data_IF_909247515658
#
_entry.id   IF_909247515658
#
_cell.length_a   1.000
_cell.length_b   1.000
_cell.length_c   1.000
_cell.angle_alpha   90.00
_cell.angle_beta   90.00
_cell.angle_gamma   90.00
#
_symmetry.space_group_name_H-M   'P 1'
#
loop_
_entity.id
_entity.type
_entity.pdbx_description
1 polymer ?
#
# COMPACT_ATOMS: atom_id res chain seq x y z
N UNK A 1 -5.02 33.02 8.36
CA UNK A 1 -6.21 32.32 7.76
C UNK A 1 -5.23 31.06 7.38
N UNK A 2 -5.70 30.07 7.44
CA UNK A 2 -5.22 28.72 6.95
C UNK A 2 -5.07 28.59 5.65
N UNK A 3 -4.10 28.92 4.30
CA UNK A 3 -3.97 28.43 3.06
C UNK A 3 -3.93 27.01 2.92
N UNK A 4 -4.70 26.22 2.30
CA UNK A 4 -4.89 24.83 1.81
C UNK A 4 -4.36 24.75 0.57
N UNK A 5 -3.19 24.13 0.70
CA UNK A 5 -2.86 23.72 -0.70
C UNK A 5 -3.88 23.35 -1.65
N UNK A 6 -3.90 24.08 -3.22
CA UNK A 6 -4.72 23.62 -3.84
C UNK A 6 -4.72 21.99 -4.27
N UNK A 7 -5.80 21.51 -4.36
CA UNK A 7 -5.99 20.08 -5.19
C UNK A 7 -5.38 20.41 -6.85
N UNK A 8 -4.35 20.33 -6.88
CA UNK A 8 -4.12 20.07 -8.18
C UNK A 8 -2.74 19.42 -8.28
N UNK A 9 -2.37 18.43 -9.46
CA UNK A 9 -1.95 18.01 -9.54
C UNK A 9 -0.10 18.37 -9.69
N UNK A 10 0.75 18.03 -9.00
CA UNK A 10 2.07 18.28 -9.39
C UNK A 10 2.85 18.49 -10.90
N UNK A 11 3.48 19.68 -10.97
CA UNK A 11 3.95 19.55 -12.54
C UNK A 11 4.56 18.02 -12.67
N UNK A 12 4.12 17.83 -14.21
CA UNK A 12 5.26 16.71 -14.58
C UNK A 12 4.03 15.08 -14.19
N UNK A 13 2.54 15.16 -13.60
CA UNK A 13 2.18 13.76 -13.22
C UNK A 13 0.50 13.95 -14.46
N UNK A 14 0.72 13.06 -14.63
CA UNK A 14 0.88 11.36 -14.31
C UNK A 14 2.14 11.02 -15.26
N UNK A 15 2.39 10.07 -14.36
CA UNK A 15 3.59 9.41 -14.57
C UNK A 15 2.91 8.32 -15.53
N UNK A 16 4.14 7.30 -15.90
CA UNK A 16 3.87 6.03 -16.55
C UNK A 16 4.03 4.52 -15.82
N UNK A 17 3.67 3.94 -15.92
CA UNK A 17 3.77 2.74 -14.63
C UNK A 17 5.09 2.21 -14.83
N UNK A 18 5.41 2.28 -15.99
CA UNK A 18 7.31 1.44 -16.68
C UNK A 18 8.09 2.73 -15.63
N UNK A 19 7.85 3.89 -15.42
CA UNK A 19 8.70 4.48 -14.80
C UNK A 19 9.09 3.82 -13.70
N UNK A 20 8.06 3.67 -12.61
CA UNK A 20 7.86 3.33 -11.52
C UNK A 20 8.16 2.11 -11.59
N UNK A 21 8.44 1.15 -12.20
CA UNK A 21 9.13 -0.46 -12.99
C UNK A 21 7.87 -1.14 -12.55
N UNK A 22 6.37 -0.81 -12.58
CA UNK A 22 5.13 -1.57 -12.19
C UNK A 22 5.61 -2.80 -13.57
N UNK A 23 5.05 -4.04 -13.45
CA UNK A 23 4.59 -5.26 -14.38
C UNK A 23 3.64 -4.97 -15.17
N UNK A 24 3.41 -4.89 -16.61
CA UNK A 24 2.40 -3.82 -17.57
C UNK A 24 1.23 -5.34 -16.87
N UNK A 25 1.25 -5.90 -16.49
CA UNK A 25 -0.21 -6.77 -16.10
C UNK A 25 -0.58 -6.99 -14.65
N UNK A 26 0.13 -5.47 -14.03
CA UNK A 26 -0.52 -6.16 -12.02
C UNK A 26 -1.68 -5.34 -12.26
N UNK A 27 -2.23 -5.87 -11.42
CA UNK A 27 -3.64 -4.72 -10.62
C UNK A 27 -3.01 -4.15 -9.69
N UNK A 28 -2.80 -3.04 -9.37
CA UNK A 28 -2.75 -2.49 -7.95
C UNK A 28 -3.84 -2.53 -7.36
N UNK A 29 -4.29 -2.66 -5.93
CA UNK A 29 -5.07 -3.03 -5.32
C UNK A 29 -4.83 -1.69 -3.97
N UNK A 30 -4.10 -1.12 -3.78
CA UNK A 30 -3.71 0.11 -3.61
C UNK A 30 -2.11 0.42 -2.67
N UNK A 31 -2.27 1.35 -2.46
CA UNK A 31 -0.84 1.93 -1.90
C UNK A 31 -0.60 2.57 -0.29
N UNK A 32 -0.01 2.16 0.49
CA UNK A 32 0.45 2.64 2.10
C UNK A 32 1.79 3.07 2.35
N UNK A 33 1.31 4.51 3.24
CA UNK A 33 2.60 4.80 4.18
C UNK A 33 2.25 3.69 5.63
N UNK A 34 4.04 3.28 5.96
CA UNK A 34 3.69 2.60 6.94
C UNK A 34 4.22 3.85 8.13
N UNK A 35 3.67 3.66 9.45
CA UNK A 35 4.73 5.03 10.50
C UNK A 35 5.82 4.80 10.11
N UNK A 36 6.23 4.16 9.92
CA UNK A 36 8.32 3.82 9.87
C UNK A 36 8.72 4.69 8.15
N UNK A 37 7.63 5.42 7.77
CA UNK A 37 8.24 5.89 6.67
C UNK A 37 8.58 5.42 5.21
N UNK A 38 8.09 3.28 5.35
CA UNK A 38 8.33 3.21 4.25
C UNK A 38 7.06 2.95 3.63
N UNK A 39 6.84 2.56 1.89
CA UNK A 39 5.89 2.50 1.46
C UNK A 39 5.68 1.68 0.18
N UNK A 40 4.50 0.78 1.05
CA UNK A 40 4.13 -0.13 0.33
C UNK A 40 2.84 -0.41 -0.83
N UNK A 41 3.15 -1.22 -1.95
CA UNK A 41 1.97 -1.60 -3.05
C UNK A 41 1.60 -2.64 -2.94
N UNK A 42 0.09 -3.04 -2.98
CA UNK A 42 -0.23 -4.43 -3.08
C UNK A 42 -0.97 -4.73 -4.43
N UNK A 43 -0.31 -5.83 -4.79
CA UNK A 43 -0.07 -6.45 -6.42
C UNK A 43 -1.36 -7.16 -6.55
N UNK A 44 -2.14 -7.79 -7.57
CA UNK A 44 -3.09 -8.61 -7.74
C UNK A 44 -3.41 -9.74 -6.46
N UNK A 45 -4.57 -8.52 -5.11
CA UNK A 45 -5.00 -9.27 -3.83
C UNK A 45 -3.91 -10.04 -3.25
N UNK A 46 -2.31 -10.41 -3.81
CA UNK A 46 -1.67 -11.54 -2.80
C UNK A 46 -0.40 -10.91 -2.67
N UNK A 47 0.37 -10.05 -3.34
CA UNK A 47 1.71 -9.88 -3.28
C UNK A 47 1.85 -8.10 -3.26
N UNK A 48 3.17 -8.31 -2.76
CA UNK A 48 3.60 -6.32 -1.82
C UNK A 48 4.81 -6.19 -2.47
N UNK A 49 5.13 -4.88 -2.92
CA UNK A 49 6.40 -4.47 -3.58
C UNK A 49 6.25 -3.41 -2.39
N UNK A 50 7.55 -3.00 -2.07
CA UNK A 50 8.38 -1.93 -1.61
C UNK A 50 8.61 -0.96 -2.54
N UNK A 51 8.49 0.42 -1.92
CA UNK A 51 8.74 1.38 -3.04
C UNK A 51 10.18 1.95 -2.23
N UNK A 52 10.58 1.77 -3.12
CA UNK A 52 12.38 2.57 -2.37
C UNK A 52 12.38 3.73 -2.49
N UNK A 53 12.81 4.24 -1.47
CA UNK A 53 12.52 5.88 -1.11
C UNK A 53 13.19 7.09 -1.76
N UNK A 54 14.77 6.60 -2.58
CA UNK A 54 15.36 6.93 -3.13
C UNK A 54 15.05 7.38 -4.33
N UNK A 55 14.82 6.45 -5.38
CA UNK A 55 14.68 6.28 -6.78
C UNK A 55 12.79 5.96 -7.29
N UNK A 56 12.37 5.88 -6.25
CA UNK A 56 10.55 5.95 -6.22
C UNK A 56 10.05 4.87 -7.23
N UNK A 57 10.93 3.67 -7.32
CA UNK A 57 10.59 2.22 -7.79
C UNK A 57 10.12 1.51 -6.91
N UNK A 58 9.50 0.63 -7.68
CA UNK A 58 8.88 -0.65 -6.87
C UNK A 58 9.98 -1.87 -6.96
N UNK A 59 10.23 -2.63 -5.53
CA UNK A 59 11.19 -3.86 -5.36
C UNK A 59 11.22 -5.02 -5.58
N UNK A 60 11.40 -5.79 -5.53
CA UNK A 60 11.03 -7.49 -5.48
C UNK A 60 9.64 -6.95 -5.08
N UNK A 61 8.93 -8.34 -5.47
CA UNK A 61 7.36 -8.59 -5.18
C UNK A 61 7.68 -9.76 -4.28
N UNK A 62 6.85 -9.89 -2.90
CA UNK A 62 7.36 -10.55 -1.70
C UNK A 62 5.79 -10.96 -1.41
N UNK A 63 5.24 -12.16 -1.10
CA UNK A 63 3.97 -12.67 -0.73
C UNK A 63 3.26 -11.56 0.60
N UNK A 64 2.14 -11.52 -0.14
CA UNK A 64 1.57 -10.44 1.12
C UNK A 64 1.44 -10.88 2.66
N UNK A 65 1.52 -12.10 3.23
CA UNK A 65 1.45 -12.81 4.31
C UNK A 65 2.75 -12.66 5.00
N UNK A 66 4.00 -12.79 4.14
CA UNK A 66 5.36 -12.00 4.57
C UNK A 66 5.69 -11.03 5.02
N UNK A 67 4.82 -10.10 4.03
CA UNK A 67 5.05 -8.80 4.49
C UNK A 67 3.84 -8.30 5.72
N UNK A 68 2.47 -9.02 5.44
CA UNK A 68 1.36 -8.10 6.77
C UNK A 68 0.93 -9.81 7.36
N UNK A 69 1.36 -10.35 7.96
CA UNK A 69 1.18 -11.33 8.22
C UNK A 69 -0.52 -11.73 8.91
N UNK A 70 -0.81 -13.36 8.52
CA UNK A 70 -2.74 -12.65 9.24
C UNK A 70 -3.53 -12.18 8.34
N UNK A 71 -3.11 -11.57 7.04
CA UNK A 71 -4.03 -10.76 6.01
C UNK A 71 -3.74 -12.13 5.03
N UNK A 72 -5.29 -12.26 4.65
CA UNK A 72 -5.83 -13.44 3.29
C UNK A 72 -5.10 -12.75 2.29
N UNK A 73 -5.00 -13.47 1.13
CA UNK A 73 -5.05 -13.28 -0.17
C UNK A 73 -6.43 -12.68 -0.48
N UNK A 74 -6.44 -12.03 -2.03
CA UNK A 74 -7.74 -11.38 -2.33
C UNK A 74 -8.07 -10.00 -1.44
N UNK A 75 -6.98 -9.44 -1.11
CA UNK A 75 -7.26 -8.07 -0.53
C UNK A 75 -7.76 -7.07 -2.11
N UNK A 76 -8.89 -5.98 -1.69
CA UNK A 76 -9.27 -5.95 -2.67
C UNK A 76 -8.60 -4.06 -2.56
N UNK A 77 -8.27 -3.44 -1.44
CA UNK A 77 -7.95 -2.44 -0.81
C UNK A 77 -6.86 -2.13 0.25
N UNK A 78 -5.97 -1.39 0.34
CA UNK A 78 -5.37 -1.20 1.71
C UNK A 78 -5.40 0.29 2.34
N UNK A 79 -5.36 0.93 3.16
CA UNK A 79 -5.22 2.12 3.54
C UNK A 79 -4.49 2.43 5.01
N UNK A 80 -3.96 3.22 5.60
CA UNK A 80 -3.69 3.61 6.91
C UNK A 80 -4.97 4.67 7.56
N UNK A 81 -5.71 4.00 8.73
CA UNK A 81 -6.49 4.73 9.42
C UNK A 81 -6.19 4.43 11.07
N UNK A 82 -5.84 6.01 11.98
CA UNK A 82 -5.50 6.05 13.31
C UNK A 82 -4.16 5.21 13.56
N UNK A 83 -3.73 5.34 14.96
CA UNK A 83 -2.35 5.27 15.43
C UNK A 83 -1.98 3.96 15.18
N UNK A 84 -1.07 3.62 14.04
CA UNK A 84 -0.51 2.29 13.55
C UNK A 84 -1.50 1.65 12.82
N UNK A 85 -3.01 1.93 12.54
CA UNK A 85 -3.62 0.49 11.93
C UNK A 85 -3.59 0.64 10.51
N UNK A 86 -3.42 -0.33 9.53
CA UNK A 86 -3.43 -0.68 8.64
C UNK A 86 -5.17 -1.62 8.39
N UNK A 87 -5.62 -1.01 7.28
CA UNK A 87 -7.13 -1.44 6.97
C UNK A 87 -6.86 -2.42 5.47
N UNK A 88 -7.27 -3.58 5.60
CA UNK A 88 -7.38 -4.12 4.43
C UNK A 88 -8.56 -5.05 3.91
N UNK A 89 -9.01 -4.21 2.93
CA UNK A 89 -10.49 -5.02 2.47
C UNK A 89 -10.27 -6.20 1.62
N UNK A 90 -11.32 -7.20 1.95
CA UNK A 90 -11.55 -8.02 0.88
C UNK A 90 -12.83 -7.86 0.03
N UNK A 91 -13.41 -8.42 -0.54
CA UNK A 91 -14.60 -8.80 -1.06
C UNK A 91 -15.96 -9.13 -0.40
N UNK A 92 -15.25 -9.76 1.38
CA UNK A 92 -16.35 -10.19 2.43
C UNK A 92 -16.44 -9.29 3.50
N UNK A 93 -14.77 -8.91 4.05
CA UNK A 93 -14.82 -8.34 5.01
C UNK A 93 -13.95 -6.78 5.55
N UNK A 94 -13.18 -6.56 6.27
CA UNK A 94 -11.87 -6.07 6.20
C UNK A 94 -11.16 -6.57 7.63
N UNK A 95 -10.33 -6.34 7.59
CA UNK A 95 -9.55 -6.74 8.77
C UNK A 95 -8.40 -5.41 9.16
N UNK A 96 -7.99 -5.29 10.28
CA UNK A 96 -7.66 -4.33 11.09
C UNK A 96 -6.40 -4.74 11.56
N UNK A 97 -5.08 -4.16 10.64
CA UNK A 97 -3.46 -4.75 11.16
C UNK A 97 -3.22 -3.45 11.94
N UNK A 98 -2.65 -4.23 12.86
CA UNK A 98 -1.66 -3.33 13.73
C UNK A 98 -0.14 -3.31 13.48
N UNK A 99 0.39 -2.25 12.91
CA UNK A 99 1.92 -1.88 12.38
C UNK A 99 2.69 -2.27 13.18
N UNK A 100 2.75 -2.46 14.61
CA UNK A 100 3.44 -1.77 15.60
C UNK A 100 3.56 -3.30 16.28
N UNK A 101 2.92 -4.05 16.61
CA UNK A 101 2.75 -5.59 16.33
C UNK A 101 2.98 -6.71 15.41
N UNK A 102 2.54 -6.02 14.17
CA UNK A 102 2.60 -6.52 13.04
C UNK A 102 2.01 -8.14 13.11
N UNK A 103 0.34 -7.87 14.23
CA UNK A 103 -0.82 -8.47 14.15
C UNK A 103 -1.96 -8.14 13.32
N UNK A 104 -2.98 -8.92 12.81
CA UNK A 104 -4.42 -9.12 13.12
C UNK A 104 -5.02 -8.73 14.00
N UNK A 105 -5.92 -7.49 15.08
CA UNK A 105 -6.49 -7.15 15.39
C UNK A 105 -8.03 -7.36 15.25
N UNK A 106 -8.58 -7.15 14.15
CA UNK A 106 -10.05 -7.29 14.25
C UNK A 106 -9.88 -7.91 13.19
N UNK A 107 -11.19 -8.65 12.48
CA UNK A 107 -11.31 -9.32 10.93
C UNK A 107 -12.89 -9.08 10.81
#
# INVERSE_FOLDING_TARGET
MVQYPEFTLRPSWPRTLQELRFLEQMIINGAVNIHRGRSFVVFNGNSVGEINKCNKKVGTLTALEATFPGIPTGVTSIFRYAVGNLYFTTRTQFYRFNEFTKTVTAA
#
